data_IF_130662696982
#
_entry.id   IF_130662696982
#
_cell.length_a   1.000
_cell.length_b   1.000
_cell.length_c   1.000
_cell.angle_alpha   90.00
_cell.angle_beta   90.00
_cell.angle_gamma   90.00
#
_symmetry.space_group_name_H-M   'P 1'
#
loop_
_entity.id
_entity.type
_entity.pdbx_description
1 polymer ?
#
# COMPACT_ATOMS: atom_id res chain seq x y z
N UNK A 1 -0.97 -58.90 -49.27
CA UNK A 1 -1.12 -57.83 -49.10
C UNK A 1 -1.62 -56.85 -48.72
N UNK A 2 -2.79 -56.66 -48.60
CA UNK A 2 -3.85 -55.91 -48.24
C UNK A 2 -4.00 -56.03 -46.58
N UNK A 3 -4.14 -57.02 -46.05
CA UNK A 3 -3.70 -57.23 -44.83
C UNK A 3 -3.25 -56.91 -43.99
N UNK A 4 -2.03 -57.18 -44.50
CA UNK A 4 -0.59 -56.30 -43.66
C UNK A 4 -0.37 -54.88 -43.91
N UNK A 5 -0.93 -54.37 -44.91
CA UNK A 5 -1.12 -53.23 -44.72
C UNK A 5 -2.19 -52.46 -43.48
N UNK A 6 -3.53 -53.47 -43.59
CA UNK A 6 -3.94 -52.92 -43.16
C UNK A 6 -4.05 -53.07 -41.26
N UNK A 7 -2.93 -53.91 -40.97
CA UNK A 7 -2.73 -54.34 -39.09
C UNK A 7 -1.41 -52.89 -39.22
N UNK A 8 -0.71 -52.74 -40.28
CA UNK A 8 0.57 -51.30 -39.93
C UNK A 8 -0.23 -50.07 -39.95
N UNK A 9 -1.60 -49.54 -40.78
CA UNK A 9 -2.02 -48.91 -40.44
C UNK A 9 -3.27 -48.78 -39.08
N UNK A 10 -3.59 -49.97 -38.86
CA UNK A 10 -3.95 -50.12 -37.19
C UNK A 10 -3.13 -49.80 -36.05
N UNK A 11 -1.69 -50.56 -35.99
CA UNK A 11 -0.86 -50.18 -35.37
C UNK A 11 0.11 -48.78 -35.20
N UNK A 12 -0.53 -48.00 -36.53
CA UNK A 12 0.27 -46.50 -36.31
C UNK A 12 -1.09 -46.03 -36.14
N UNK A 13 -2.20 -46.35 -36.05
CA UNK A 13 -3.47 -44.97 -35.51
C UNK A 13 -3.17 -45.65 -34.24
N UNK A 14 -3.33 -47.09 -33.49
CA UNK A 14 -3.34 -47.20 -31.95
C UNK A 14 -2.08 -46.44 -31.16
N UNK A 15 -0.96 -46.22 -32.16
CA UNK A 15 -0.14 -45.20 -31.30
C UNK A 15 -0.67 -43.90 -31.20
N UNK A 16 -0.52 -43.40 -32.76
CA UNK A 16 -0.94 -41.98 -32.56
C UNK A 16 -2.07 -41.96 -31.62
N UNK A 17 -2.85 -42.95 -31.23
CA UNK A 17 -3.82 -42.44 -30.07
C UNK A 17 -3.32 -42.54 -28.35
N UNK A 18 -2.80 -43.77 -28.53
CA UNK A 18 -2.21 -43.83 -26.82
C UNK A 18 -1.34 -42.60 -26.80
N UNK A 19 -0.04 -41.93 -27.74
CA UNK A 19 0.41 -40.73 -27.25
C UNK A 19 -0.53 -39.47 -27.49
N UNK A 20 -1.39 -39.21 -27.85
CA UNK A 20 -2.50 -37.85 -27.99
C UNK A 20 -3.34 -38.35 -26.75
N UNK A 21 -3.74 -39.40 -25.96
CA UNK A 21 -4.38 -39.85 -24.65
C UNK A 21 -3.45 -39.35 -23.41
N UNK A 22 -1.94 -39.41 -23.89
CA UNK A 22 -1.06 -39.57 -22.67
C UNK A 22 -0.56 -37.97 -22.61
N UNK A 23 -0.24 -36.98 -23.51
CA UNK A 23 -0.11 -36.11 -23.96
C UNK A 23 -1.64 -34.96 -23.41
N UNK A 24 -2.86 -35.45 -23.36
CA UNK A 24 -3.99 -35.13 -22.89
C UNK A 24 -4.13 -35.18 -21.13
N UNK A 25 -3.50 -36.40 -21.23
CA UNK A 25 -3.10 -36.57 -19.03
C UNK A 25 -2.90 -35.87 -19.19
N UNK A 26 -0.80 -35.58 -19.51
CA UNK A 26 -0.34 -34.51 -18.72
C UNK A 26 -0.65 -33.35 -18.96
N UNK A 27 -1.03 -32.81 -20.19
CA UNK A 27 -1.69 -31.44 -19.67
C UNK A 27 -2.95 -31.50 -19.06
N UNK A 28 -3.55 -31.97 -18.51
CA UNK A 28 -4.97 -32.08 -17.31
C UNK A 28 -3.93 -31.61 -15.79
N UNK A 29 -2.64 -32.70 -15.85
CA UNK A 29 -2.43 -33.01 -14.83
C UNK A 29 -1.22 -31.70 -14.50
N UNK A 30 -0.80 -30.89 -15.64
CA UNK A 30 -0.47 -29.60 -15.29
C UNK A 30 -1.47 -28.43 -15.06
N UNK A 31 -2.90 -28.79 -15.56
CA UNK A 31 -3.97 -27.51 -15.48
C UNK A 31 -4.59 -27.86 -13.76
N UNK A 32 -4.21 -29.26 -13.43
CA UNK A 32 -4.25 -29.06 -11.95
C UNK A 32 -3.44 -28.51 -11.11
N UNK A 33 -2.44 -28.86 -11.01
CA UNK A 33 -1.12 -28.31 -10.36
C UNK A 33 -0.76 -26.88 -10.73
N UNK A 34 -1.22 -26.11 -11.67
CA UNK A 34 -1.42 -24.80 -12.27
C UNK A 34 -2.59 -24.00 -11.65
N UNK A 35 -3.61 -24.60 -11.42
CA UNK A 35 -4.70 -24.12 -10.37
C UNK A 35 -4.53 -24.34 -8.61
N UNK A 36 -4.03 -25.01 -8.46
CA UNK A 36 -3.68 -25.51 -6.71
C UNK A 36 -2.66 -23.89 -6.70
N UNK A 37 -1.48 -23.25 -7.69
CA UNK A 37 -0.65 -22.39 -6.79
C UNK A 37 -0.90 -21.09 -7.57
N UNK A 38 -2.26 -21.24 -8.87
CA UNK A 38 -3.14 -19.68 -8.55
C UNK A 38 -3.61 -19.73 -7.08
N UNK A 39 -4.27 -20.49 -6.71
CA UNK A 39 -4.96 -20.70 -5.29
C UNK A 39 -4.09 -19.81 -4.34
N UNK A 40 -2.82 -20.64 -4.08
CA UNK A 40 -1.52 -19.99 -3.70
C UNK A 40 -1.79 -18.81 -3.53
N UNK A 41 -1.77 -18.22 -4.70
CA UNK A 41 -1.37 -17.12 -5.12
C UNK A 41 -2.48 -16.05 -5.36
N UNK A 42 -3.60 -16.51 -4.70
CA UNK A 42 -4.54 -15.31 -4.29
C UNK A 42 -4.43 -15.58 -2.84
N UNK A 43 -3.91 -16.49 -2.02
CA UNK A 43 -4.03 -16.48 -0.50
C UNK A 43 -2.99 -15.65 -0.64
N UNK A 44 -1.97 -15.67 -0.75
CA UNK A 44 -0.81 -14.30 -1.15
C UNK A 44 -0.93 -13.07 -1.56
N UNK A 45 -1.63 -13.17 -2.24
CA UNK A 45 -2.00 -11.52 -2.70
C UNK A 45 -2.88 -10.86 -2.03
N UNK A 46 -3.88 -11.69 -0.83
CA UNK A 46 -4.63 -11.52 -0.22
C UNK A 46 -4.31 -11.20 0.92
N UNK A 47 -3.37 -11.56 1.85
CA UNK A 47 -2.64 -11.64 2.71
C UNK A 47 -1.84 -10.12 2.55
N UNK A 48 -1.05 -9.63 1.37
CA UNK A 48 -0.57 -8.84 0.73
C UNK A 48 -1.28 -7.29 0.69
N UNK A 49 -2.44 -7.54 0.04
CA UNK A 49 -3.32 -6.24 0.05
C UNK A 49 -3.85 -6.16 1.68
N UNK A 50 -4.05 -6.92 2.65
CA UNK A 50 -4.49 -6.54 4.03
C UNK A 50 -3.29 -5.94 5.06
N UNK A 51 -1.64 -6.83 4.72
CA UNK A 51 -0.87 -5.82 4.88
C UNK A 51 -0.66 -4.98 4.54
N UNK A 52 -0.66 -4.51 3.53
CA UNK A 52 -0.50 -3.01 2.65
C UNK A 52 -1.16 -1.71 2.94
N UNK A 53 -2.16 -2.19 3.81
CA UNK A 53 -2.91 -0.83 4.76
C UNK A 53 -2.39 -0.92 5.71
N UNK A 54 -1.89 -1.39 6.49
CA UNK A 54 -0.85 -1.29 7.87
C UNK A 54 0.21 -0.25 7.74
N UNK A 55 0.95 -0.06 6.44
CA UNK A 55 2.36 0.52 6.41
C UNK A 55 1.66 1.97 5.76
N UNK A 56 0.68 2.26 4.80
CA UNK A 56 -0.37 2.86 4.46
C UNK A 56 -0.85 3.79 5.83
N UNK A 57 -1.51 3.30 6.75
CA UNK A 57 -2.03 3.86 8.19
C UNK A 57 -0.41 4.29 8.56
N UNK A 58 0.30 3.91 9.03
CA UNK A 58 1.63 3.80 10.03
C UNK A 58 2.27 5.55 8.92
N UNK A 59 2.13 5.59 8.01
CA UNK A 59 2.49 7.30 6.92
C UNK A 59 1.59 7.90 7.45
N UNK A 60 -0.12 7.84 7.33
CA UNK A 60 -0.74 8.63 7.50
C UNK A 60 -0.65 9.20 8.90
N UNK A 61 -0.69 8.50 9.90
CA UNK A 61 -0.03 9.17 11.40
C UNK A 61 1.03 9.44 11.54
N UNK A 62 1.83 9.12 11.15
CA UNK A 62 3.36 9.57 11.09
C UNK A 62 3.87 11.10 10.34
N UNK A 63 3.03 11.38 9.14
CA UNK A 63 3.17 12.68 9.28
C UNK A 63 2.38 13.84 9.33
N UNK A 64 1.27 13.82 10.89
CA UNK A 64 1.16 14.32 11.82
C UNK A 64 2.30 14.85 12.92
N UNK A 65 3.40 14.41 12.55
CA UNK A 65 4.14 14.74 13.20
C UNK A 65 5.25 15.56 12.38
N UNK A 66 4.94 16.42 11.31
CA UNK A 66 5.88 17.02 10.36
C UNK A 66 5.51 18.18 10.58
N UNK A 67 4.37 18.46 10.96
CA UNK A 67 3.55 20.16 11.14
C UNK A 67 4.14 19.63 12.52
N UNK A 68 4.26 19.18 13.50
CA UNK A 68 4.96 19.53 14.99
C UNK A 68 5.95 19.56 14.88
N UNK A 69 6.91 18.91 14.58
CA UNK A 69 8.63 18.68 14.43
C UNK A 69 9.02 19.86 13.73
N UNK A 70 8.27 20.36 12.45
CA UNK A 70 8.84 21.28 12.03
C UNK A 70 8.16 23.06 11.42
N UNK A 71 7.32 23.19 13.07
CA UNK A 71 7.21 24.08 12.90
C UNK A 71 7.82 25.61 13.53
N UNK A 72 7.68 26.51 12.95
CA UNK A 72 8.63 27.88 13.25
C UNK A 72 7.08 28.93 13.31
N UNK A 73 7.68 29.59 14.43
CA UNK A 73 8.78 29.22 15.78
C UNK A 73 8.10 27.84 16.47
N UNK A 74 8.80 27.03 17.10
CA UNK A 74 8.97 26.01 17.82
C UNK A 74 8.17 25.69 18.76
N UNK A 75 6.61 24.75 18.81
CA UNK A 75 5.95 24.91 20.23
C UNK A 75 6.65 23.75 21.12
N UNK A 76 7.52 24.00 22.04
CA UNK A 76 7.66 23.03 23.20
C UNK A 76 6.70 22.70 23.33
N UNK A 77 5.39 22.74 23.75
CA UNK A 77 4.46 22.08 24.73
C UNK A 77 3.67 21.11 23.22
N UNK A 78 3.93 21.79 22.42
CA UNK A 78 3.39 20.34 20.99
C UNK A 78 4.50 19.32 20.75
N UNK A 79 5.84 19.35 20.99
CA UNK A 79 6.61 18.28 21.21
C UNK A 79 6.50 17.74 22.18
N UNK A 80 6.40 18.27 23.30
CA UNK A 80 5.96 17.54 24.71
C UNK A 80 4.58 16.40 25.00
N UNK A 81 3.82 16.71 23.99
CA UNK A 81 2.92 15.82 23.85
C UNK A 81 3.04 15.19 23.23
N UNK A 82 3.87 15.35 21.68
CA UNK A 82 3.95 14.38 20.63
C UNK A 82 5.38 13.39 21.30
N UNK A 83 5.94 13.86 22.32
CA UNK A 83 7.12 13.17 22.42
C UNK A 83 7.72 11.57 21.95
N UNK A 84 6.39 10.73 22.54
CA UNK A 84 6.15 9.28 21.76
C UNK A 84 6.14 8.69 20.66
N UNK A 85 5.14 9.70 19.58
CA UNK A 85 5.83 9.88 18.66
C UNK A 85 6.83 9.96 17.90
N UNK A 86 7.62 10.81 18.39
CA UNK A 86 8.84 10.79 17.59
C UNK A 86 9.77 10.33 18.11
N UNK A 87 9.66 9.67 19.45
CA UNK A 87 10.12 8.67 20.07
C UNK A 87 10.39 7.37 18.89
N UNK A 88 8.96 7.30 18.74
CA UNK A 88 8.76 5.78 17.69
C UNK A 88 9.09 5.94 16.37
N UNK A 89 9.13 7.13 15.81
CA UNK A 89 8.93 7.44 14.64
C UNK A 89 10.89 7.52 14.37
N UNK A 90 11.60 7.64 15.26
CA UNK A 90 13.22 7.44 15.16
C UNK A 90 14.05 6.13 15.22
N UNK A 91 12.76 5.80 16.01
CA UNK A 91 13.71 4.17 16.63
C UNK A 91 12.86 2.78 16.33
N UNK A 92 11.18 3.05 15.42
CA UNK A 92 11.13 1.86 15.02
C UNK A 92 10.67 1.80 13.45
N UNK A 93 11.03 0.84 12.77
CA UNK A 93 10.34 0.61 11.55
C UNK A 93 9.16 -0.22 11.41
N UNK A 94 8.18 0.00 10.35
CA UNK A 94 7.06 -0.73 9.80
C UNK A 94 7.38 -1.59 8.96
N UNK A 95 7.71 -2.67 8.69
CA UNK A 95 7.87 -3.44 7.38
C UNK A 95 6.74 -3.87 6.67
N UNK A 96 6.30 -3.33 5.43
CA UNK A 96 5.83 -4.58 4.68
C UNK A 96 6.34 -5.44 3.52
N UNK A 97 6.45 -6.31 4.02
CA UNK A 97 6.44 -8.12 3.50
C UNK A 97 5.96 -8.95 2.70
N UNK A 98 5.55 -8.93 1.67
CA UNK A 98 5.19 -9.41 0.25
C UNK A 98 5.09 -11.40 0.47
N UNK A 99 4.23 -11.71 -0.22
CA UNK A 99 4.26 -13.18 -0.35
C UNK A 99 4.65 -13.72 -1.60
N UNK A 100 5.38 -14.38 -2.09
CA UNK A 100 5.22 -15.14 -3.55
C UNK A 100 5.03 -16.52 -3.80
N UNK A 101 5.33 -17.12 -2.86
CA UNK A 101 5.07 -18.86 -2.69
C UNK A 101 3.97 -19.29 -4.17
N UNK A 102 3.00 -18.70 -4.45
CA UNK A 102 1.97 -19.59 -5.27
C UNK A 102 3.05 -19.03 -6.46
N UNK A 103 3.60 -17.53 -6.50
CA UNK A 103 4.25 -17.03 -7.95
C UNK A 103 5.58 -18.09 -8.25
N UNK A 104 6.53 -18.17 -7.12
CA UNK A 104 7.81 -19.43 -7.25
C UNK A 104 6.80 -21.09 -7.63
N UNK A 105 5.97 -21.17 -7.30
CA UNK A 105 5.25 -22.39 -7.94
C UNK A 105 5.23 -22.13 -9.34
N UNK A 106 4.63 -21.30 -9.63
CA UNK A 106 3.77 -21.12 -11.16
C UNK A 106 5.33 -21.37 -12.11
N UNK A 107 6.18 -20.03 -11.49
CA UNK A 107 7.70 -20.09 -12.50
C UNK A 107 8.64 -21.31 -12.29
N UNK A 108 8.11 -22.17 -11.78
CA UNK A 108 8.49 -23.89 -11.94
C UNK A 108 8.01 -24.54 -12.82
N UNK A 109 6.72 -24.62 -13.61
CA UNK A 109 6.25 -24.92 -14.35
C UNK A 109 6.11 -23.94 -15.42
N UNK A 110 6.65 -22.75 -15.60
CA UNK A 110 5.40 -21.70 -16.50
C UNK A 110 5.76 -22.26 -18.25
N UNK A 111 7.16 -23.00 -18.21
CA UNK A 111 7.36 -23.99 -19.45
C UNK A 111 6.19 -24.52 -20.09
N UNK A 112 5.60 -25.01 -19.18
CA UNK A 112 4.50 -26.46 -19.32
C UNK A 112 2.89 -25.67 -18.67
N UNK A 113 3.05 -24.48 -18.88
CA UNK A 113 1.57 -23.41 -18.28
C UNK A 113 0.58 -23.58 -19.59
N UNK A 114 -0.74 -23.76 -20.14
CA UNK A 114 -1.64 -23.52 -21.02
C UNK A 114 -1.31 -22.25 -21.45
N UNK A 115 -1.33 -21.43 -22.43
CA UNK A 115 -1.48 -20.88 -23.65
C UNK A 115 -2.38 -19.54 -22.97
N UNK A 116 -3.58 -20.25 -22.61
CA UNK A 116 -4.52 -19.23 -21.68
C UNK A 116 -4.07 -18.33 -20.44
N UNK A 117 -3.07 -19.09 -19.73
CA UNK A 117 -2.34 -18.98 -18.26
C UNK A 117 -1.11 -18.01 -18.63
N UNK A 118 -0.77 -18.15 -19.48
CA UNK A 118 0.67 -17.47 -20.04
C UNK A 118 0.80 -15.62 -19.72
N UNK A 119 -0.22 -15.50 -20.53
CA UNK A 119 -0.66 -14.33 -19.85
C UNK A 119 -0.77 -13.93 -18.83
N UNK A 120 -1.52 -14.38 -17.82
CA UNK A 120 -1.63 -14.12 -16.56
C UNK A 120 -0.72 -14.33 -15.78
N UNK A 121 0.34 -14.99 -15.94
CA UNK A 121 1.64 -15.77 -15.52
C UNK A 121 2.52 -14.06 -15.62
N UNK A 122 2.43 -13.88 -16.69
CA UNK A 122 3.13 -12.57 -17.46
C UNK A 122 2.71 -11.00 -16.80
N UNK A 123 1.66 -10.82 -16.24
CA UNK A 123 0.67 -10.07 -15.90
C UNK A 123 1.04 -10.32 -14.49
N UNK A 124 1.05 -11.30 -13.90
CA UNK A 124 1.95 -11.41 -12.43
C UNK A 124 2.98 -10.77 -12.24
N UNK A 125 3.99 -11.39 -12.99
CA UNK A 125 5.29 -11.11 -13.32
C UNK A 125 5.56 -9.54 -13.13
N UNK A 126 5.21 -9.08 -13.36
CA UNK A 126 4.25 -7.65 -13.60
C UNK A 126 4.27 -6.91 -11.86
N UNK A 127 3.58 -7.28 -11.35
CA UNK A 127 3.21 -7.08 -9.99
C UNK A 127 4.24 -8.09 -9.10
N UNK A 128 5.40 -8.52 -9.18
CA UNK A 128 6.12 -8.86 -8.75
C UNK A 128 7.47 -8.60 -8.64
N UNK A 129 7.34 -7.29 -9.88
CA UNK A 129 8.39 -6.46 -9.84
C UNK A 129 8.16 -5.29 -8.80
N UNK A 130 6.88 -5.23 -8.01
CA UNK A 130 6.72 -3.77 -7.14
C UNK A 130 7.67 -4.78 -5.47
N UNK A 131 7.55 -6.39 -5.87
CA UNK A 131 7.95 -6.69 -4.36
C UNK A 131 9.40 -6.69 -4.01
N UNK A 132 10.52 -6.29 -5.37
CA UNK A 132 11.63 -5.77 -5.09
C UNK A 132 12.00 -4.51 -4.77
N UNK A 133 10.88 -3.32 -5.30
CA UNK A 133 10.82 -2.43 -4.75
C UNK A 133 10.63 -2.29 -2.88
N UNK A 134 9.47 -3.09 -2.57
CA UNK A 134 8.99 -3.04 -1.40
C UNK A 134 10.50 -3.65 -0.80
N UNK A 135 11.08 -4.47 -1.01
CA UNK A 135 12.23 -4.92 -0.18
C UNK A 135 13.17 -4.28 -0.15
N UNK A 136 13.77 -3.05 -1.21
CA UNK A 136 14.62 -2.12 -1.06
C UNK A 136 14.30 -1.06 -0.28
N UNK A 137 12.72 -0.49 -0.21
CA UNK A 137 12.49 0.23 0.93
C UNK A 137 12.44 -0.24 2.19
N UNK A 138 12.72 -1.52 2.69
CA UNK A 138 12.36 -1.92 4.20
C UNK A 138 13.60 -2.07 4.14
N UNK A 139 14.78 -2.22 3.35
CA UNK A 139 16.22 -1.87 3.54
C UNK A 139 16.42 -0.75 4.02
N UNK A 140 16.10 0.12 3.14
CA UNK A 140 16.51 1.77 3.46
C UNK A 140 16.19 2.61 4.72
N UNK A 141 14.72 2.32 4.85
CA UNK A 141 14.32 2.45 6.12
C UNK A 141 14.98 1.96 7.33
N UNK A 142 14.89 0.86 7.34
CA UNK A 142 15.76 0.32 8.93
C UNK A 142 16.83 0.37 8.78
N UNK A 143 17.76 0.73 8.07
CA UNK A 143 19.53 1.07 7.73
C UNK A 143 19.26 2.66 8.60
N UNK A 144 18.38 3.68 8.01
CA UNK A 144 17.92 4.43 8.22
C UNK A 144 17.47 4.88 10.07
N UNK A 145 16.77 3.95 10.96
CA UNK A 145 16.38 3.72 11.91
C UNK A 145 17.40 3.21 12.79
N UNK A 146 18.14 2.12 12.47
CA UNK A 146 19.63 1.97 13.26
C UNK A 146 20.59 2.94 13.31
N UNK A 147 21.00 3.64 12.20
CA UNK A 147 21.69 4.98 11.81
C UNK A 147 21.12 5.87 13.22
N UNK A 148 19.97 6.36 13.15
CA UNK A 148 19.40 6.86 13.97
C UNK A 148 19.60 6.19 15.79
N UNK A 149 19.67 5.26 15.87
CA UNK A 149 19.17 4.71 17.06
C UNK A 149 20.79 4.29 17.32
N UNK A 150 21.96 4.52 16.68
CA UNK A 150 23.49 4.53 16.95
C UNK A 150 24.16 5.63 17.40
N UNK A 151 23.70 6.63 16.53
CA UNK A 151 23.81 8.07 16.62
C UNK A 151 23.21 8.34 18.10
N UNK A 152 22.03 8.21 18.19
CA UNK A 152 21.78 8.57 19.61
C UNK A 152 22.09 7.82 20.50
N UNK A 153 22.49 6.77 20.67
CA UNK A 153 23.04 5.93 21.96
C UNK A 153 24.53 6.61 22.11
N UNK A 154 25.56 7.27 21.03
CA UNK A 154 26.83 7.71 20.84
C UNK A 154 26.90 9.25 21.93
N UNK A 155 26.10 9.70 21.16
CA UNK A 155 25.78 11.34 21.49
C UNK A 155 25.02 11.65 22.80
N UNK A 156 24.28 10.63 23.22
CA UNK A 156 23.13 11.25 23.98
C UNK A 156 23.16 10.60 25.06
N UNK A 157 23.49 10.55 26.71
CA UNK A 157 23.74 9.77 27.68
C UNK A 157 22.48 9.44 27.87
N UNK A 158 21.04 10.09 27.67
CA UNK A 158 19.98 9.87 28.48
C UNK A 158 19.09 9.04 27.00
N UNK A 159 19.63 8.46 26.32
CA UNK A 159 19.23 7.53 25.12
C UNK A 159 19.89 6.02 26.15
N UNK A 160 18.94 5.83 27.07
CA UNK A 160 19.22 4.28 27.24
C UNK A 160 17.88 3.18 27.07
N UNK A 161 18.55 2.22 26.86
CA UNK A 161 17.45 1.21 26.63
C UNK A 161 16.76 0.72 28.15
N UNK A 162 17.33 1.21 28.93
CA UNK A 162 16.77 0.32 30.77
C UNK A 162 15.81 1.01 30.85
N UNK A 163 15.22 2.55 30.68
CA UNK A 163 14.86 3.52 31.12
C UNK A 163 13.34 4.15 29.84
N UNK A 164 12.77 3.64 29.51
CA UNK A 164 11.39 3.76 28.56
C UNK A 164 10.81 4.81 29.08
N UNK A 165 10.70 5.22 30.68
CA UNK A 165 10.59 5.88 31.11
C UNK A 165 10.68 7.58 31.52
N UNK A 166 12.11 7.38 31.42
CA UNK A 166 13.44 8.35 31.34
C UNK A 166 13.36 8.95 30.49
N UNK A 167 13.80 8.76 28.93
CA UNK A 167 14.00 9.23 27.95
C UNK A 167 12.54 10.04 27.31
N UNK A 168 11.65 10.25 27.67
CA UNK A 168 10.28 10.81 27.60
C UNK A 168 10.35 12.05 28.80
N UNK A 169 11.98 12.41 29.11
CA UNK A 169 12.09 13.82 30.10
C UNK A 169 12.13 14.71 29.17
N UNK A 170 12.84 15.84 30.12
CA UNK A 170 12.57 17.33 29.66
C UNK A 170 14.13 17.20 28.46
N UNK A 171 14.63 16.39 28.83
CA UNK A 171 16.01 16.84 27.74
C UNK A 171 15.95 15.93 26.82
N UNK A 172 15.07 15.12 26.63
CA UNK A 172 13.96 14.61 25.09
C UNK A 172 13.08 15.39 24.22
N UNK A 173 12.52 15.90 25.33
CA UNK A 173 11.39 17.43 24.53
C UNK A 173 12.48 18.29 24.12
N UNK A 174 13.55 18.67 24.74
CA UNK A 174 14.85 20.13 24.51
C UNK A 174 15.29 19.49 23.39
N UNK A 175 16.17 18.20 23.07
CA UNK A 175 16.71 17.55 22.29
C UNK A 175 15.43 17.37 20.68
N UNK A 176 14.51 16.96 20.53
CA UNK A 176 13.56 17.21 20.13
C UNK A 176 12.85 18.64 19.42
N UNK A 177 13.45 19.78 19.77
CA UNK A 177 13.44 21.43 18.96
C UNK A 177 14.56 21.36 18.13
N UNK A 178 15.49 20.49 18.33
CA UNK A 178 17.28 20.83 17.50
C UNK A 178 17.11 20.21 16.20
N UNK A 179 17.76 21.10 15.36
CA UNK A 179 17.99 20.58 13.83
C UNK A 179 18.75 19.14 14.07
N UNK A 180 19.09 19.07 14.55
CA UNK A 180 19.62 17.09 14.52
C UNK A 180 18.42 16.10 15.00
N UNK A 181 17.63 16.31 15.38
CA UNK A 181 16.29 15.55 15.74
C UNK A 181 15.29 16.14 14.67
N UNK A 182 15.31 17.13 14.18
CA UNK A 182 14.77 17.68 13.23
C UNK A 182 14.81 16.71 11.16
N UNK A 183 16.09 16.43 11.65
CA UNK A 183 16.81 15.76 10.34
C UNK A 183 16.83 14.14 10.60
N UNK A 184 16.67 13.71 11.98
CA UNK A 184 16.28 12.26 12.11
C UNK A 184 14.67 12.01 11.57
N UNK A 185 14.32 12.66 12.26
CA UNK A 185 12.04 12.43 11.85
C UNK A 185 12.23 12.68 10.26
N UNK A 186 12.74 13.73 9.76
CA UNK A 186 12.59 13.95 8.36
C UNK A 186 12.93 12.62 7.38
N UNK A 187 14.09 11.83 7.67
CA UNK A 187 14.74 11.30 6.71
C UNK A 187 13.58 9.55 7.48
N UNK A 188 13.65 9.54 8.32
CA UNK A 188 12.33 8.68 8.46
C UNK A 188 11.15 9.11 8.11
N UNK A 189 10.62 10.07 7.90
CA UNK A 189 9.08 10.23 7.61
C UNK A 189 9.04 9.83 5.76
N UNK A 190 10.21 10.49 5.16
CA UNK A 190 10.38 10.25 3.65
C UNK A 190 10.91 8.71 3.52
N UNK A 191 11.04 7.86 4.21
CA UNK A 191 11.37 6.44 3.86
C UNK A 191 9.78 5.95 4.49
N UNK A 192 9.05 6.29 5.33
CA UNK A 192 7.57 5.87 5.56
C UNK A 192 7.36 5.97 4.78
N UNK A 193 7.23 7.45 4.04
CA UNK A 193 6.04 7.85 2.94
C UNK A 193 6.72 7.28 1.62
N UNK A 194 7.94 6.67 0.94
CA UNK A 194 7.95 6.13 0.01
C UNK A 194 7.60 4.96 -0.03
N UNK A 195 7.61 3.92 1.43
CA UNK A 195 7.13 2.50 1.69
C UNK A 195 5.57 2.43 1.13
N UNK A 196 5.04 3.99 1.98
CA UNK A 196 3.59 3.98 1.97
C UNK A 196 3.14 3.76 -0.01
N UNK A 197 3.92 4.70 -0.67
CA UNK A 197 3.29 5.20 -1.95
C UNK A 197 3.54 3.49 -2.69
N UNK A 198 4.50 2.91 -2.49
CA UNK A 198 5.07 1.61 -3.12
C UNK A 198 3.20 0.71 -2.28
N UNK A 199 3.24 0.70 -1.72
CA UNK A 199 2.50 0.09 -0.83
C UNK A 199 1.13 -0.12 -1.41
N UNK A 200 1.00 1.48 -1.88
CA UNK A 200 -0.10 2.06 -2.28
C UNK A 200 -0.31 1.06 -4.12
N UNK A 201 0.73 1.56 -4.93
CA UNK A 201 1.03 1.01 -6.24
C UNK A 201 0.89 -0.49 -6.47
N UNK A 202 1.41 -1.23 -5.07
CA UNK A 202 1.54 -2.57 -5.14
C UNK A 202 -0.08 -3.17 -4.79
N UNK A 203 -0.51 -2.39 -4.38
CA UNK A 203 -2.09 -2.73 -3.77
C UNK A 203 -2.69 -2.74 -4.89
N UNK A 204 -2.88 -1.86 -5.59
CA UNK A 204 -3.92 -1.72 -6.81
C UNK A 204 -3.95 -2.37 -7.97
N UNK A 205 -2.18 -3.24 -7.86
CA UNK A 205 -1.58 -4.13 -9.12
C UNK A 205 -2.05 -5.14 -8.49
N UNK A 206 -2.17 -5.56 -7.19
CA UNK A 206 -2.41 -6.67 -6.39
C UNK A 206 -3.74 -7.13 -6.30
N UNK A 207 -4.62 -6.21 -6.33
CA UNK A 207 -6.55 -6.35 -6.24
C UNK A 207 -6.90 -6.84 -7.80
N UNK A 208 -6.48 -6.06 -8.80
CA UNK A 208 -6.50 -5.90 -10.18
C UNK A 208 -6.35 -7.77 -10.65
N UNK A 209 -4.65 -8.07 -10.23
CA UNK A 209 -4.46 -8.91 -10.15
C UNK A 209 -5.38 -10.37 -9.88
N UNK A 210 -5.63 -10.06 -8.43
CA UNK A 210 -6.56 -11.09 -7.65
C UNK A 210 -7.84 -11.11 -8.47
N UNK A 211 -7.96 -10.41 -8.78
CA UNK A 211 -9.50 -10.49 -9.76
C UNK A 211 -9.54 -11.09 -10.96
N UNK A 212 -8.43 -11.09 -11.98
CA UNK A 212 -8.41 -11.76 -13.07
C UNK A 212 -7.62 -12.87 -12.67
N UNK A 213 -7.38 -13.37 -12.03
CA UNK A 213 -6.77 -14.95 -11.24
C UNK A 213 -8.35 -15.80 -10.83
N UNK A 214 -9.05 -14.63 -10.05
CA UNK A 214 -10.36 -15.38 -9.45
C UNK A 214 -11.35 -15.44 -10.68
N UNK A 215 -11.32 -14.80 -12.19
CA UNK A 215 -11.88 -14.81 -12.54
C UNK A 215 -11.51 -15.87 -13.73
N UNK A 216 -10.46 -16.37 -13.88
CA UNK A 216 -9.59 -17.53 -14.68
C UNK A 216 -9.96 -18.60 -14.39
N UNK A 217 -9.72 -18.88 -12.92
CA UNK A 217 -10.09 -20.01 -11.62
C UNK A 217 -11.85 -20.21 -11.82
N UNK A 218 -12.69 -19.08 -12.46
CA UNK A 218 -14.36 -19.79 -11.84
C UNK A 218 -14.28 -19.61 -10.94
N UNK A 219 -13.36 -18.99 -9.76
CA UNK A 219 -13.47 -19.37 -8.21
C UNK A 219 -15.33 -19.06 -7.65
N UNK A 220 -15.43 -20.16 -7.14
CA UNK A 220 -16.94 -19.57 -6.58
C UNK A 220 -17.03 -19.15 -5.26
N UNK A 221 -15.87 -18.95 -4.30
CA UNK A 221 -16.08 -17.68 -3.26
C UNK A 221 -16.10 -16.35 -3.89
N UNK A 222 -16.70 -15.51 -2.69
CA UNK A 222 -16.32 -13.91 -2.74
C UNK A 222 -15.10 -13.28 -2.92
N UNK A 223 -15.03 -12.25 -3.56
CA UNK A 223 -13.76 -11.44 -3.30
C UNK A 223 -14.08 -10.50 -2.45
N UNK A 224 -13.12 -10.52 -1.22
CA UNK A 224 -12.75 -10.17 0.22
C UNK A 224 -13.11 -8.58 -0.20
N UNK A 225 -14.06 -8.15 0.85
CA UNK A 225 -14.38 -6.66 1.19
C UNK A 225 -13.10 -5.70 0.68
N UNK A 226 -12.48 -6.15 1.60
CA UNK A 226 -11.22 -5.22 1.77
C UNK A 226 -10.67 -4.98 0.53
N UNK A 227 -10.58 -5.78 -0.73
CA UNK A 227 -10.28 -5.55 -1.80
C UNK A 227 -11.15 -4.35 -2.81
N UNK A 228 -12.15 -4.11 -2.03
CA UNK A 228 -12.99 -3.49 -3.37
C UNK A 228 -13.92 -2.39 -2.23
N UNK A 229 -13.26 -2.03 -1.45
CA UNK A 229 -13.82 -1.18 -0.43
C UNK A 229 -14.25 0.72 -1.26
N UNK A 230 -15.28 0.36 -2.08
CA UNK A 230 -15.94 2.02 -2.55
C UNK A 230 -16.80 2.55 -1.49
N UNK A 231 -16.29 4.00 -1.58
CA UNK A 231 -16.92 4.93 -0.37
C UNK A 231 -18.50 4.84 0.20
N UNK A 232 -19.16 4.29 -1.06
CA UNK A 232 -20.23 3.76 -0.71
C UNK A 232 -20.93 3.52 0.02
N UNK A 233 -19.95 2.49 0.85
CA UNK A 233 -19.86 1.10 1.92
C UNK A 233 -19.49 1.87 3.37
N UNK A 234 -19.74 3.62 3.26
CA UNK A 234 -19.30 4.17 4.10
C UNK A 234 -20.72 4.85 5.08
N UNK A 235 -21.25 4.84 5.84
CA UNK A 235 -22.39 5.51 6.13
C UNK A 235 -22.81 7.06 6.58
N UNK A 236 -21.58 7.49 6.80
CA UNK A 236 -21.30 8.72 6.48
C UNK A 236 -20.53 9.64 5.28
N UNK A 237 -20.80 8.79 3.92
CA UNK A 237 -20.56 9.19 2.71
C UNK A 237 -20.90 10.30 1.96
N UNK A 238 -21.87 10.96 2.50
CA UNK A 238 -22.92 12.17 2.33
C UNK A 238 -22.39 12.82 3.00
N UNK A 239 -21.74 13.01 4.21
CA UNK A 239 -20.88 14.05 5.14
C UNK A 239 -19.44 14.64 4.95
N UNK A 240 -19.09 13.34 3.87
CA UNK A 240 -17.75 13.60 3.07
C UNK A 240 -17.43 14.25 1.71
N UNK A 241 -18.75 14.00 1.24
CA UNK A 241 -19.17 14.57 -0.06
C UNK A 241 -18.95 16.27 0.13
N UNK A 242 -18.34 17.55 -1.12
CA UNK A 242 -18.42 18.75 -0.66
C UNK A 242 -17.73 19.32 -1.23
N UNK A 243 -17.81 20.51 -1.06
CA UNK A 243 -16.57 21.87 -1.31
C UNK A 243 -15.63 22.01 -0.11
N UNK A 244 -14.15 21.99 -0.46
CA UNK A 244 -12.97 22.05 0.81
C UNK A 244 -12.41 22.95 0.30
N UNK A 245 -11.84 23.99 1.44
CA UNK A 245 -11.27 25.24 0.69
C UNK A 245 -9.76 25.10 1.75
N UNK A 246 -8.46 25.38 1.03
CA UNK A 246 -7.01 25.02 1.25
C UNK A 246 -7.51 26.05 2.76
N UNK A 247 -7.13 26.20 3.58
CA UNK A 247 -6.21 26.74 4.93
C UNK A 247 -4.75 27.40 4.27
N UNK A 248 -4.39 28.37 4.05
CA UNK A 248 -3.60 28.32 3.65
C UNK A 248 -2.28 29.02 4.81
N UNK A 249 -0.96 28.55 5.01
CA UNK A 249 0.25 29.40 6.03
C UNK A 249 1.39 30.00 5.32
N UNK A 250 1.46 30.83 5.91
CA UNK A 250 2.39 31.72 5.39
C UNK A 250 3.38 31.07 4.76
N UNK A 251 4.00 29.48 5.21
CA UNK A 251 4.60 29.31 4.40
C UNK A 251 4.42 28.18 3.32
N UNK A 252 3.11 28.39 3.09
CA UNK A 252 2.75 27.07 1.71
C UNK A 252 3.38 27.39 0.75
N UNK A 253 3.62 26.37 -0.60
CA UNK A 253 4.22 26.90 -1.55
C UNK A 253 3.07 26.99 -2.42
N UNK A 254 2.79 27.71 -3.23
CA UNK A 254 1.94 27.80 -4.27
C UNK A 254 1.50 27.16 -5.24
N UNK A 255 2.22 25.76 -5.31
CA UNK A 255 1.48 25.15 -6.62
C UNK A 255 0.42 23.88 -5.91
N UNK A 256 0.22 24.10 -4.67
CA UNK A 256 -1.30 23.03 -4.52
C UNK A 256 -2.68 23.64 -4.44
N UNK A 257 -3.44 23.02 -5.11
CA UNK A 257 -4.75 23.27 -5.47
C UNK A 257 -5.13 24.19 -3.92
N UNK A 258 -6.54 25.35 -4.05
CA UNK A 258 -6.69 26.11 -3.66
C UNK A 258 -8.52 25.33 -3.16
N UNK A 259 -8.87 24.83 -3.89
CA UNK A 259 -9.93 23.87 -3.60
C UNK A 259 -10.32 22.69 -3.96
N UNK A 260 -10.59 21.84 -3.31
CA UNK A 260 -11.08 20.46 -3.92
C UNK A 260 -12.24 20.06 -3.48
N UNK A 261 -13.39 19.27 -4.31
CA UNK A 261 -14.51 18.82 -4.51
C UNK A 261 -14.22 17.55 -4.48
N UNK A 262 -15.15 16.80 -3.88
CA UNK A 262 -15.56 15.54 -3.32
C UNK A 262 -17.34 15.35 -3.79
N UNK A 263 -17.27 14.48 -4.48
CA UNK A 263 -18.63 14.10 -5.70
C UNK A 263 -18.61 13.04 -5.80
N UNK A 264 -19.99 12.60 -5.32
CA UNK A 264 -20.64 11.25 -5.86
C UNK A 264 -21.11 11.04 -6.86
N UNK A 265 -20.23 10.03 -7.72
CA UNK A 265 -20.88 9.52 -8.47
C UNK A 265 -21.17 8.20 -8.73
N UNK A 266 -22.20 8.02 -9.01
CA UNK A 266 -22.32 6.17 -9.80
C UNK A 266 -21.91 5.31 -8.73
N UNK A 267 -22.00 5.93 -7.33
CA UNK A 267 -21.12 5.58 -6.25
C UNK A 267 -20.09 5.19 -5.85
N UNK A 268 -19.12 6.08 -6.59
CA UNK A 268 -17.97 6.23 -6.46
C UNK A 268 -17.69 7.74 -5.93
N UNK A 269 -16.48 8.26 -5.28
CA UNK A 269 -15.99 9.62 -4.92
C UNK A 269 -15.19 9.94 -5.39
N UNK A 270 -15.41 11.26 -6.34
CA UNK A 270 -15.13 11.50 -7.12
C UNK A 270 -14.02 13.01 -6.25
N UNK A 271 -12.64 13.66 -6.71
CA UNK A 271 -11.96 14.55 -6.19
C UNK A 271 -11.76 15.21 -7.31
N UNK A 272 -11.75 16.47 -7.44
CA UNK A 272 -11.77 17.44 -8.35
C UNK A 272 -10.83 18.40 -7.82
N UNK A 273 -9.99 19.28 -8.43
CA UNK A 273 -8.49 20.00 -7.68
C UNK A 273 -8.64 21.25 -8.44
N UNK A 274 -9.31 22.42 -7.95
CA UNK A 274 -9.46 23.50 -8.69
C UNK A 274 -7.97 24.70 -7.83
N UNK A 275 -7.50 25.44 -8.76
CA UNK A 275 -6.12 26.29 -8.89
C UNK A 275 -4.46 25.58 -9.03
N UNK A 276 -3.84 26.64 -8.93
CA UNK A 276 -2.49 26.17 -9.21
C UNK A 276 -1.69 25.05 -8.89
N UNK A 277 -1.29 24.18 -9.75
CA UNK A 277 -1.55 22.30 -9.62
C UNK A 277 -2.25 21.32 -9.53
N UNK A 278 -3.53 21.91 -10.29
CA UNK A 278 -4.71 21.33 -10.19
C UNK A 278 -4.85 20.92 -11.37
N UNK A 279 -5.68 19.21 -11.62
CA UNK A 279 -6.09 17.99 -12.51
C UNK A 279 -7.51 18.72 -12.89
N UNK A 280 -7.47 19.30 -14.01
CA UNK A 280 -8.71 19.28 -14.60
C UNK A 280 -10.13 17.70 -14.84
N UNK A 281 -9.71 16.93 -14.52
CA UNK A 281 -10.23 15.55 -14.10
C UNK A 281 -10.51 14.97 -12.71
N UNK A 282 -11.61 14.67 -12.60
CA UNK A 282 -12.11 13.99 -11.45
C UNK A 282 -11.01 13.11 -11.35
N UNK A 283 -10.41 12.37 -9.51
CA UNK A 283 -9.72 11.25 -9.61
C UNK A 283 -10.71 10.43 -8.75
N UNK A 284 -10.94 9.55 -8.99
CA UNK A 284 -11.96 8.35 -8.05
C UNK A 284 -10.82 8.05 -6.84
N UNK A 285 -11.44 8.07 -5.63
CA UNK A 285 -11.14 7.79 -4.52
C UNK A 285 -11.63 6.42 -4.25
N UNK A 286 -10.58 5.62 -3.72
CA UNK A 286 -10.56 4.60 -3.02
C UNK A 286 -10.72 4.30 -1.10
N UNK A 287 -11.21 3.74 -0.87
CA UNK A 287 -11.35 3.94 0.73
C UNK A 287 -10.26 2.73 1.08
N UNK A 288 -9.29 2.84 2.17
CA UNK A 288 -8.85 2.07 2.83
C UNK A 288 -9.23 1.34 3.97
N UNK A 289 -9.82 0.31 4.16
CA UNK A 289 -10.71 0.02 4.99
C UNK A 289 -9.54 -0.61 6.55
N UNK A 290 -10.00 -0.28 7.57
CA UNK A 290 -9.12 -0.94 8.41
C UNK A 290 -8.74 -2.32 8.74
N UNK A 291 -7.77 -3.28 8.85
CA UNK A 291 -7.51 -4.38 8.94
C UNK A 291 -8.55 -5.26 9.82
N UNK A 292 -9.26 -5.90 9.43
CA UNK A 292 -10.23 -6.53 10.10
C UNK A 292 -9.92 -7.52 11.22
N UNK A 293 -8.39 -7.15 12.19
CA UNK A 293 -7.80 -8.19 13.32
C UNK A 293 -7.49 -6.88 14.12
N UNK A 294 -7.29 -5.60 13.92
CA UNK A 294 -6.84 -4.69 14.76
C UNK A 294 -7.67 -4.63 15.64
N UNK A 295 -7.85 -5.06 17.11
CA UNK A 295 -8.32 -4.94 18.37
C UNK A 295 -7.12 -3.41 18.74
N UNK A 296 -6.78 -2.58 18.41
CA UNK A 296 -6.17 -1.76 18.95
C UNK A 296 -7.16 -0.71 19.31
N UNK A 297 -6.62 0.36 20.46
CA UNK A 297 -7.82 1.02 20.83
C UNK A 297 -7.69 2.51 20.33
N UNK A 298 -6.54 2.81 19.64
CA UNK A 298 -5.83 3.91 18.77
C UNK A 298 -6.03 4.37 17.83
N UNK A 299 -7.27 3.81 16.99
CA UNK A 299 -7.63 3.82 15.39
C UNK A 299 -8.81 4.97 15.65
N UNK A 300 -7.96 6.52 15.46
CA UNK A 300 -8.61 7.23 15.00
C UNK A 300 -10.09 6.72 14.48
N UNK A 301 -11.28 7.67 14.10
CA UNK A 301 -12.86 8.03 13.40
C UNK A 301 -12.25 8.37 12.01
N UNK A 302 -11.13 8.17 12.12
CA UNK A 302 -10.36 8.79 10.37
C UNK A 302 -10.63 8.27 9.51
N UNK A 303 -11.34 7.96 8.24
CA UNK A 303 -11.13 7.70 6.89
C UNK A 303 -10.27 8.08 5.84
N UNK A 304 -9.49 7.30 5.70
CA UNK A 304 -8.32 7.13 4.97
C UNK A 304 -8.55 7.05 2.85
N UNK A 305 -8.79 7.67 2.33
CA UNK A 305 -8.47 8.12 1.04
C UNK A 305 -7.31 7.44 0.13
N UNK A 306 -7.08 6.99 -1.23
CA UNK A 306 -6.38 7.09 -2.15
C UNK A 306 -6.98 7.23 -3.41
N UNK A 307 -5.77 7.73 -4.54
CA UNK A 307 -6.21 7.63 -5.55
C UNK A 307 -6.55 6.10 -6.68
N UNK A 308 -7.76 5.51 -7.13
CA UNK A 308 -7.57 4.44 -7.92
C UNK A 308 -6.01 4.73 -8.75
N UNK A 309 -6.13 5.67 -9.74
CA UNK A 309 -5.13 5.75 -10.59
C UNK A 309 -3.50 5.58 -10.30
N UNK A 310 -2.85 5.07 -11.73
CA UNK A 310 -1.32 4.72 -11.07
C UNK A 310 -0.12 6.13 -11.30
N UNK A 311 0.01 6.61 -9.98
CA UNK A 311 1.10 7.24 -10.14
C UNK A 311 1.38 7.79 -8.67
N UNK A 312 1.58 8.48 -8.90
CA UNK A 312 2.40 9.32 -7.34
C UNK A 312 1.38 10.38 -7.34
N UNK A 313 0.28 10.00 -6.26
CA UNK A 313 -0.94 10.49 -5.81
C UNK A 313 -0.93 10.97 -4.28
N UNK A 314 -1.23 11.84 -3.80
CA UNK A 314 -1.89 12.40 -2.11
C UNK A 314 -2.44 11.26 -1.86
N UNK A 315 -2.48 10.54 -0.63
CA UNK A 315 -3.21 9.95 0.61
C UNK A 315 -4.14 11.01 0.94
N UNK A 316 -5.42 11.08 1.15
CA UNK A 316 -6.88 11.87 1.79
C UNK A 316 -7.19 11.69 3.00
N UNK A 317 -7.17 11.87 4.01
CA UNK A 317 -7.42 11.94 5.11
C UNK A 317 -8.92 12.66 5.73
N UNK A 318 -9.76 12.53 5.91
CA UNK A 318 -11.05 12.72 6.42
C UNK A 318 -11.27 12.93 8.01
N UNK A 319 -11.71 13.76 8.62
CA UNK A 319 -11.62 13.91 9.83
C UNK A 319 -12.47 15.21 10.32
N UNK A 320 -13.81 15.27 10.81
CA UNK A 320 -14.62 15.69 11.09
C UNK A 320 -14.68 17.52 9.98
N UNK A 321 -15.11 17.45 9.10
CA UNK A 321 -15.36 18.24 8.46
C UNK A 321 -13.89 19.51 7.82
N UNK A 322 -12.52 18.28 7.97
CA UNK A 322 -11.63 18.47 7.23
C UNK A 322 -10.96 17.58 6.29
N UNK A 323 -10.63 17.86 5.49
CA UNK A 323 -9.94 16.71 4.23
C UNK A 323 -8.39 17.49 4.27
N UNK A 324 -7.32 16.45 4.99
CA UNK A 324 -5.76 16.90 5.39
C UNK A 324 -5.63 15.82 4.07
N UNK A 325 -4.65 16.31 3.02
CA UNK A 325 -4.03 15.34 2.05
C UNK A 325 -2.94 15.68 2.35
N UNK A 326 -2.23 14.07 1.98
CA UNK A 326 -0.93 13.80 2.80
C UNK A 326 -0.08 13.34 1.51
N UNK A 327 0.83 13.80 1.76
CA UNK A 327 1.96 13.65 0.33
C UNK A 327 2.72 12.65 1.05
N UNK A 328 3.40 11.99 -0.06
CA UNK A 328 4.68 11.13 0.20
C UNK A 328 5.87 11.74 0.14
N UNK A 329 6.21 12.88 -0.21
CA UNK A 329 7.36 13.81 -0.45
C UNK A 329 7.32 14.27 0.86
N UNK A 330 8.04 14.88 1.30
CA UNK A 330 8.12 15.30 2.77
C UNK A 330 7.86 16.87 2.39
N UNK A 331 6.81 17.32 1.39
CA UNK A 331 6.46 18.61 1.55
C UNK A 331 5.24 18.52 2.34
N UNK A 332 4.61 19.52 3.09
CA UNK A 332 4.15 19.68 4.16
C UNK A 332 2.94 19.14 3.58
N UNK A 333 1.94 18.85 4.74
CA UNK A 333 0.92 18.41 4.03
C UNK A 333 -0.66 18.95 4.15
N UNK A 334 -1.05 19.28 2.97
CA UNK A 334 -2.33 20.54 2.75
C UNK A 334 -3.58 20.20 3.67
N UNK A 335 -4.07 21.02 4.26
CA UNK A 335 -5.20 20.98 4.95
C UNK A 335 -6.12 21.98 4.38
N UNK A 336 -7.53 21.66 4.24
CA UNK A 336 -8.75 21.75 3.74
C UNK A 336 -9.81 21.66 4.77
N UNK A 337 -10.56 22.58 4.86
CA UNK A 337 -11.98 22.86 5.88
C UNK A 337 -13.28 22.73 4.38
N UNK A 338 -14.08 22.02 4.83
CA UNK A 338 -15.18 21.81 4.48
C UNK A 338 -15.69 23.19 4.01
N UNK A 339 -16.15 23.63 2.93
CA UNK A 339 -16.80 25.22 2.45
C UNK A 339 -18.52 25.05 3.28
N UNK A 340 -19.16 25.86 3.89
CA UNK A 340 -20.03 25.96 4.19
C UNK A 340 -21.40 26.57 3.50
#
# INVERSE_FOLDING_TARGET
MLFALVEVVMIVVGIVMANRLEQQKELNDVMEDAKVLLLEVLDDLDGDIATSATVIRHHATASELADIVFQTPVDVSALARAKHDIYRTIRFYSTFRTHNKGYRGLEAIHEDLPQEWIDLYESLGVVMEWTLMIEEYNRRYREVIYDNIDNNIQHHAWWNFDTHHKQQGEEFVAWSATHEAQAQVHRALNYIGNLAHVAIQYRLAAVDMYRDIHTALKADFPIPAHHNERPNTLSNIEDIAGAYTRIKTPNDLDHFSDRLELTLQDSSLMCTSFGPGSRSEGQELLVLSPPSDMSTPTMTSDVLFFSGDKGRQPLFKWRNDTLDVIHFSIERDSHYVKSR
#
